data_IF_210371585621
#
_entry.id   IF_210371585621
#
_cell.length_a   1.000
_cell.length_b   1.000
_cell.length_c   1.000
_cell.angle_alpha   90.00
_cell.angle_beta   90.00
_cell.angle_gamma   90.00
#
_symmetry.space_group_name_H-M   'P 1'
#
loop_
_entity.id
_entity.type
_entity.pdbx_description
1 polymer ?
#
# COMPACT_ATOMS: atom_id res chain seq x y z
N UNK A 1 0.74 -18.77 19.03
CA UNK A 1 1.31 -18.03 18.59
C UNK A 1 0.22 -16.80 17.46
N UNK A 2 0.14 -15.67 18.22
CA UNK A 2 -0.84 -14.58 17.73
C UNK A 2 -0.33 -14.23 16.63
N UNK A 3 -0.92 -13.98 15.14
CA UNK A 3 -0.56 -13.91 13.82
C UNK A 3 -0.40 -12.71 13.97
N UNK A 4 1.11 -12.11 13.54
CA UNK A 4 1.34 -10.79 13.46
C UNK A 4 0.64 -10.01 12.80
N UNK A 5 -0.02 -9.21 13.33
CA UNK A 5 -0.48 -7.97 12.37
C UNK A 5 0.81 -7.43 12.27
N UNK A 6 1.34 -7.55 11.02
CA UNK A 6 2.33 -6.67 10.52
C UNK A 6 1.95 -5.05 10.74
N UNK A 7 2.87 -4.49 11.30
CA UNK A 7 2.68 -3.17 11.84
C UNK A 7 2.56 -2.17 10.64
N UNK A 8 1.31 -1.42 10.59
CA UNK A 8 1.00 -0.23 9.46
C UNK A 8 2.43 0.67 9.57
N UNK A 9 2.84 1.10 8.73
CA UNK A 9 3.87 1.65 8.65
C UNK A 9 3.53 2.98 8.34
N UNK A 10 2.05 3.43 7.90
CA UNK A 10 1.71 4.68 7.69
C UNK A 10 0.47 4.58 6.53
N UNK A 11 -0.10 5.81 6.39
CA UNK A 11 -1.19 6.02 5.55
C UNK A 11 -0.98 6.54 4.38
N UNK A 12 -0.66 5.94 3.04
CA UNK A 12 -0.84 6.73 1.76
C UNK A 12 -2.30 7.36 1.29
N UNK A 13 -2.07 8.03 1.10
CA UNK A 13 -2.86 8.89 0.53
C UNK A 13 -2.98 9.19 -0.91
N UNK A 14 -4.34 9.53 -1.92
CA UNK A 14 -4.25 9.59 -3.38
C UNK A 14 -3.84 8.31 -3.98
N UNK A 15 -4.15 7.10 -3.03
CA UNK A 15 -2.72 5.99 -3.89
C UNK A 15 -3.52 5.57 -5.38
N UNK A 16 -2.51 5.49 -6.20
CA UNK A 16 -2.49 5.15 -7.41
C UNK A 16 -2.09 3.83 -7.95
N UNK A 17 -2.80 3.06 -8.52
CA UNK A 17 -2.40 1.17 -8.58
C UNK A 17 -1.76 0.88 -9.98
N UNK A 18 -1.17 0.79 -10.40
CA UNK A 18 -0.74 -0.25 -11.42
C UNK A 18 -0.29 -1.55 -11.03
N UNK A 19 -1.10 -2.55 -12.38
CA UNK A 19 -0.83 -3.85 -12.61
C UNK A 19 0.35 -4.28 -13.81
N UNK A 20 1.42 -4.96 -13.10
CA UNK A 20 2.25 -5.09 -14.19
C UNK A 20 2.55 -6.41 -14.02
N UNK A 21 2.36 -7.19 -14.89
CA UNK A 21 2.44 -8.43 -15.24
C UNK A 21 1.21 -9.20 -14.01
N UNK A 22 1.91 -10.24 -13.10
CA UNK A 22 1.10 -11.10 -12.38
C UNK A 22 1.19 -10.18 -10.83
N UNK A 23 1.37 -8.97 -10.96
CA UNK A 23 2.24 -8.44 -9.48
C UNK A 23 1.06 -6.97 -9.66
N UNK A 24 0.30 -6.13 -8.63
CA UNK A 24 0.23 -4.53 -8.38
C UNK A 24 0.87 -3.52 -7.56
N UNK A 25 1.16 -2.46 -8.07
CA UNK A 25 2.33 -1.72 -7.34
C UNK A 25 1.46 -0.51 -7.23
N UNK A 26 1.65 0.11 -6.09
CA UNK A 26 1.15 1.78 -5.79
C UNK A 26 2.31 2.60 -6.52
N UNK A 27 1.99 3.38 -7.62
CA UNK A 27 2.71 4.11 -8.60
C UNK A 27 2.81 5.66 -8.80
N UNK A 28 2.12 5.85 -7.45
CA UNK A 28 1.83 6.97 -6.85
C UNK A 28 0.94 7.89 -5.69
N UNK A 29 0.90 8.30 -5.06
CA UNK A 29 0.30 8.74 -3.66
C UNK A 29 1.29 8.99 -2.66
N UNK A 30 0.86 9.90 -1.71
CA UNK A 30 1.49 10.54 -0.54
C UNK A 30 1.57 9.84 0.69
N UNK A 31 2.84 9.41 1.35
CA UNK A 31 3.15 9.50 2.57
C UNK A 31 3.87 10.66 3.51
N UNK A 32 3.48 10.99 4.48
CA UNK A 32 3.88 11.93 5.22
C UNK A 32 4.09 12.82 4.38
N UNK A 33 3.25 13.72 3.71
CA UNK A 33 3.76 14.79 2.81
C UNK A 33 4.99 14.52 1.70
N UNK A 34 5.02 12.90 1.45
CA UNK A 34 6.21 12.98 0.47
C UNK A 34 5.25 12.12 -0.15
N UNK A 35 6.29 12.07 -1.65
CA UNK A 35 5.65 11.10 -2.98
C UNK A 35 6.13 9.68 -2.14
N UNK A 36 5.51 8.85 -2.69
CA UNK A 36 5.08 7.35 -2.22
C UNK A 36 5.35 6.55 -3.37
N UNK A 37 6.03 5.57 -3.41
CA UNK A 37 6.03 4.47 -4.23
C UNK A 37 6.36 2.91 -3.75
N UNK A 38 5.27 2.36 -4.06
CA UNK A 38 5.54 0.82 -3.07
C UNK A 38 6.55 -0.14 -3.90
N UNK A 39 6.95 -1.16 -3.27
CA UNK A 39 7.41 -2.70 -3.69
C UNK A 39 5.85 -3.25 -4.42
N UNK A 40 6.27 -4.59 -4.82
CA UNK A 40 4.83 -5.42 -5.67
C UNK A 40 4.38 -5.27 -4.06
N UNK A 41 2.94 -5.47 -4.16
CA UNK A 41 1.87 -5.49 -3.44
C UNK A 41 1.79 -7.29 -3.61
N UNK A 42 1.74 -7.99 -2.08
CA UNK A 42 1.71 -9.04 -1.73
C UNK A 42 0.01 -9.21 -1.65
N UNK A 43 -0.46 -8.84 -1.40
CA UNK A 43 -1.54 -8.62 -1.27
C UNK A 43 -2.89 -7.39 -0.71
N UNK A 44 -3.80 -7.16 -0.89
CA UNK A 44 -5.01 -6.66 -0.43
C UNK A 44 -5.89 -6.76 0.56
N UNK A 45 -5.99 -6.20 2.08
CA UNK A 45 -6.96 -6.38 3.42
C UNK A 45 -7.72 -5.30 3.11
N UNK A 46 -8.96 -4.84 2.67
CA UNK A 46 -9.84 -3.98 3.16
C UNK A 46 -9.19 -2.67 2.32
N UNK A 47 -8.48 -1.90 3.11
CA UNK A 47 -8.28 -0.34 3.04
C UNK A 47 -6.08 -0.74 3.80
N UNK A 48 -5.60 -1.88 3.37
CA UNK A 48 -4.48 -2.82 3.76
C UNK A 48 -4.26 -3.33 2.58
N UNK A 49 -2.50 -2.23 2.48
CA UNK A 49 -1.85 -3.07 1.32
C UNK A 49 -0.38 -4.09 2.27
N UNK A 50 -0.30 -5.35 1.74
CA UNK A 50 0.46 -5.65 2.15
C UNK A 50 1.61 -5.79 1.21
N UNK A 51 3.13 -5.36 1.78
CA UNK A 51 3.95 -5.83 1.16
C UNK A 51 5.22 -6.11 1.33
N UNK A 52 6.67 -6.80 0.84
CA UNK A 52 7.47 -7.18 1.31
C UNK A 52 8.63 -6.10 2.75
N UNK A 53 8.07 -4.84 2.65
CA UNK A 53 8.67 -4.07 3.42
C UNK A 53 7.89 -3.75 4.65
N UNK A 54 6.50 -4.05 4.51
CA UNK A 54 5.57 -3.79 6.05
C UNK A 54 3.76 -3.91 4.92
N UNK A 55 3.03 -3.43 6.00
CA UNK A 55 1.54 -3.00 5.66
C UNK A 55 1.34 -1.41 5.53
N UNK A 56 0.78 -1.20 4.67
CA UNK A 56 0.54 0.73 4.89
C UNK A 56 -1.38 0.69 4.50
N UNK A 57 -1.96 1.52 5.21
CA UNK A 57 -2.91 2.17 4.96
C UNK A 57 -3.34 2.36 3.51
N UNK A 58 -4.08 2.82 3.00
CA UNK A 58 -4.29 3.47 1.69
C UNK A 58 -5.27 4.13 1.96
N UNK A 59 -5.81 5.08 1.08
CA UNK A 59 -7.31 6.03 0.77
C UNK A 59 -6.92 6.28 -0.82
N UNK A 60 -7.98 5.26 -1.58
CA UNK A 60 -7.96 5.96 -2.81
C UNK A 60 -8.56 7.78 -3.47
N UNK A 61 -8.09 8.38 -3.48
CA UNK A 61 -8.95 9.18 -4.84
C UNK A 61 -9.90 8.95 -4.87
N UNK A 62 -11.28 9.27 -4.27
CA UNK A 62 -12.82 9.13 -5.03
C UNK A 62 -12.69 10.44 -5.65
N UNK A 63 -12.53 10.57 -6.87
CA UNK A 63 -12.71 11.61 -8.23
C UNK A 63 -13.45 10.63 -9.14
#
# INVERSE_FOLDING_TARGET
>A
MSEGTQRILGTITNARFLDIGSFRQVVGGTLEGKTFYSEPIEGIDGDIIKTKSGNYRYSRSIH
#
